data_IF_034859195831
#
_entry.id   IF_034859195831
#
_cell.length_a   1.000
_cell.length_b   1.000
_cell.length_c   1.000
_cell.angle_alpha   90.00
_cell.angle_beta   90.00
_cell.angle_gamma   90.00
#
_symmetry.space_group_name_H-M   'P 1'
#
loop_
_entity.id
_entity.type
_entity.pdbx_description
1 polymer ?
#
# COMPACT_ATOMS: atom_id res chain seq x y z
N UNK A 1 -32.30 78.25 -19.72
CA UNK A 1 -33.17 77.76 -17.65
C UNK A 1 -32.24 76.69 -18.09
N UNK A 2 -30.69 76.55 -18.75
CA UNK A 2 -29.27 77.00 -18.06
C UNK A 2 -29.01 76.28 -17.14
N UNK A 3 -27.70 75.78 -16.94
CA UNK A 3 -26.91 75.43 -15.43
C UNK A 3 -26.38 74.05 -15.95
N UNK A 4 -25.61 73.61 -16.91
CA UNK A 4 -24.15 73.40 -16.54
C UNK A 4 -24.05 72.12 -15.63
N UNK A 5 -23.24 70.66 -16.11
CA UNK A 5 -21.54 70.62 -16.21
C UNK A 5 -20.98 70.43 -15.26
N UNK A 6 -20.48 69.10 -14.83
CA UNK A 6 -18.88 68.85 -14.63
C UNK A 6 -18.73 67.46 -15.05
N UNK A 7 -17.63 67.22 -15.89
CA UNK A 7 -16.86 66.21 -16.25
C UNK A 7 -15.71 65.76 -15.34
N UNK A 8 -15.49 64.73 -15.44
CA UNK A 8 -14.16 64.11 -14.95
C UNK A 8 -14.26 62.54 -14.67
N UNK A 9 -14.02 61.40 -15.27
CA UNK A 9 -12.96 61.21 -16.37
C UNK A 9 -11.45 60.73 -15.58
N UNK A 10 -11.36 59.29 -15.38
CA UNK A 10 -10.22 58.85 -15.05
C UNK A 10 -10.56 57.39 -15.34
N UNK A 11 -9.52 57.41 -16.55
CA UNK A 11 -9.03 55.84 -17.47
C UNK A 11 -7.58 55.45 -16.69
N UNK A 12 -7.67 54.86 -15.98
CA UNK A 12 -6.50 53.89 -15.40
C UNK A 12 -6.13 52.57 -16.07
N UNK A 13 -4.92 52.85 -16.92
CA UNK A 13 -4.16 51.91 -18.50
C UNK A 13 -3.28 51.93 -16.65
N UNK A 14 -3.40 50.49 -16.15
CA UNK A 14 -1.97 49.62 -16.16
C UNK A 14 -1.42 48.58 -17.06
N UNK A 15 -0.29 49.23 -16.73
CA UNK A 15 1.12 48.99 -18.01
C UNK A 15 2.09 47.69 -17.75
N UNK A 16 1.77 47.02 -18.72
CA UNK A 16 2.75 46.12 -18.58
C UNK A 16 4.09 46.30 -18.20
N UNK A 17 4.02 45.50 -17.29
CA UNK A 17 5.50 44.90 -16.83
C UNK A 17 5.95 43.44 -17.40
N UNK A 18 6.50 42.89 -17.93
CA UNK A 18 7.38 42.03 -18.55
C UNK A 18 8.34 41.43 -17.74
N UNK A 19 7.79 40.58 -16.81
CA UNK A 19 9.23 39.87 -15.76
C UNK A 19 9.84 39.16 -16.55
N UNK A 20 10.88 39.37 -17.21
CA UNK A 20 12.02 38.19 -17.41
C UNK A 20 12.24 37.92 -16.61
N UNK A 21 11.92 36.75 -16.99
CA UNK A 21 12.22 34.88 -16.46
C UNK A 21 13.60 34.55 -16.64
N UNK A 22 14.24 34.81 -16.04
CA UNK A 22 15.83 34.87 -15.94
C UNK A 22 15.79 32.97 -16.17
N UNK A 23 16.63 32.71 -17.03
CA UNK A 23 16.48 31.24 -17.23
C UNK A 23 18.29 30.98 -16.25
N UNK A 24 17.86 30.05 -15.26
CA UNK A 24 19.04 29.36 -14.85
C UNK A 24 19.27 28.12 -15.28
N UNK A 25 19.87 28.15 -15.83
CA UNK A 25 20.83 26.81 -16.29
C UNK A 25 21.37 26.14 -15.41
N UNK A 26 21.04 25.16 -14.27
CA UNK A 26 22.05 24.52 -13.67
C UNK A 26 21.92 23.22 -14.41
N UNK A 27 23.19 23.63 -15.28
CA UNK A 27 24.15 22.84 -15.63
C UNK A 27 25.52 22.54 -14.66
N UNK A 28 25.17 21.23 -13.87
CA UNK A 28 25.46 20.89 -12.61
C UNK A 28 26.60 19.81 -13.95
N UNK A 29 27.94 20.37 -13.94
CA UNK A 29 28.83 19.61 -14.97
C UNK A 29 29.95 19.44 -13.64
N UNK A 30 29.76 17.90 -13.25
CA UNK A 30 30.97 17.48 -12.55
C UNK A 30 31.58 16.64 -13.20
N UNK A 31 32.58 17.00 -13.97
CA UNK A 31 33.81 16.61 -14.04
C UNK A 31 35.14 17.16 -13.46
N UNK A 32 35.78 15.96 -12.54
CA UNK A 32 37.04 16.59 -12.39
C UNK A 32 37.51 15.38 -12.05
N UNK A 33 38.71 14.36 -12.68
CA UNK A 33 39.40 13.89 -12.28
C UNK A 33 39.21 12.89 -11.60
N UNK A 34 39.27 11.33 -12.17
CA UNK A 34 40.59 10.47 -12.39
C UNK A 34 41.38 10.35 -10.47
N UNK A 35 41.37 9.27 -9.88
CA UNK A 35 42.12 8.91 -8.59
C UNK A 35 42.28 6.81 -8.90
N UNK A 36 42.91 6.67 -9.45
CA UNK A 36 43.25 5.66 -9.48
C UNK A 36 43.99 5.06 -8.02
N UNK A 37 43.23 3.87 -6.95
CA UNK A 37 43.71 3.66 -6.26
C UNK A 37 43.68 1.97 -6.41
N UNK A 38 44.58 1.23 -7.03
CA UNK A 38 44.89 -0.45 -6.68
C UNK A 38 45.21 -0.07 -5.36
N UNK A 39 44.61 -1.11 -4.75
CA UNK A 39 44.74 -2.16 -3.91
C UNK A 39 44.17 -3.86 -3.76
N UNK A 40 44.59 -4.14 -4.36
CA UNK A 40 45.26 -5.78 -4.00
C UNK A 40 45.35 -6.22 -2.93
N UNK A 41 45.00 -6.57 -1.60
CA UNK A 41 45.01 -7.39 -1.07
C UNK A 41 44.66 -8.90 -1.25
N UNK A 42 46.01 -9.14 -1.48
CA UNK A 42 45.53 -11.16 -0.91
C UNK A 42 46.34 -10.92 -0.02
N UNK A 43 45.43 -11.88 1.22
CA UNK A 43 45.53 -12.94 2.74
C UNK A 43 45.47 -13.88 2.38
N UNK A 44 46.65 -14.96 2.26
CA UNK A 44 47.10 -16.23 2.15
C UNK A 44 46.37 -16.70 3.05
N UNK A 45 46.00 -18.34 3.07
CA UNK A 45 45.58 -19.18 4.23
C UNK A 45 46.87 -19.01 5.33
N UNK A 46 46.03 -20.00 6.46
CA UNK A 46 46.75 -21.00 7.53
C UNK A 46 45.50 -21.10 8.31
N UNK A 47 44.91 -22.26 8.07
CA UNK A 47 45.52 -23.66 8.85
C UNK A 47 45.49 -23.86 10.44
N UNK A 48 44.56 -24.64 10.62
CA UNK A 48 44.64 -25.72 11.93
C UNK A 48 44.66 -25.14 13.14
N UNK A 49 43.69 -25.91 13.97
CA UNK A 49 42.99 -27.15 14.53
C UNK A 49 42.96 -26.80 16.28
N UNK A 50 42.25 -27.94 16.73
CA UNK A 50 42.69 -28.34 18.05
C UNK A 50 41.32 -28.13 18.87
N UNK A 51 40.82 -29.47 19.32
CA UNK A 51 40.33 -30.50 20.47
C UNK A 51 39.75 -29.84 21.26
N UNK A 52 38.74 -30.75 21.52
CA UNK A 52 38.32 -31.20 22.94
C UNK A 52 37.94 -30.43 23.65
N UNK A 53 36.90 -30.54 25.08
CA UNK A 53 36.43 -30.49 25.85
C UNK A 53 35.26 -30.90 26.02
N UNK A 54 34.42 -32.38 26.89
CA UNK A 54 32.96 -32.65 27.14
C UNK A 54 32.59 -31.78 28.24
N UNK A 55 31.41 -31.73 28.72
CA UNK A 55 30.79 -31.38 29.83
C UNK A 55 28.88 -31.66 29.39
N UNK A 56 29.09 -32.92 30.04
CA UNK A 56 27.93 -33.43 31.22
C UNK A 56 26.79 -33.74 31.10
N UNK A 57 26.35 -35.26 31.26
CA UNK A 57 25.05 -35.67 31.66
C UNK A 57 24.29 -34.80 32.65
N UNK A 58 23.25 -34.32 32.28
CA UNK A 58 22.05 -34.91 33.38
C UNK A 58 21.12 -35.62 32.63
N UNK A 59 20.44 -36.71 33.68
CA UNK A 59 19.65 -37.86 33.95
C UNK A 59 18.38 -36.93 34.83
N UNK A 60 17.27 -36.52 33.68
CA UNK A 60 15.97 -35.90 34.42
C UNK A 60 14.55 -37.08 34.23
N UNK A 61 14.58 -37.43 34.99
CA UNK A 61 13.34 -38.44 35.03
C UNK A 61 12.03 -37.67 35.40
N UNK A 62 11.00 -37.88 34.45
CA UNK A 62 10.17 -37.61 34.89
C UNK A 62 8.72 -38.11 33.94
N UNK A 63 8.12 -39.47 34.38
CA UNK A 63 7.21 -39.41 35.14
C UNK A 63 5.60 -39.22 34.48
N UNK A 64 5.17 -40.48 33.63
CA UNK A 64 3.73 -40.63 32.85
C UNK A 64 2.82 -40.35 33.96
N UNK A 65 1.46 -39.50 33.30
CA UNK A 65 0.47 -39.43 33.84
C UNK A 65 -0.69 -40.53 33.13
N UNK A 66 -1.36 -41.19 34.25
CA UNK A 66 -2.59 -42.10 34.06
C UNK A 66 -3.54 -41.59 32.63
N UNK A 67 -3.99 -42.83 32.39
CA UNK A 67 -5.28 -43.21 31.45
C UNK A 67 -6.60 -42.76 32.42
N UNK A 68 -7.05 -41.78 32.13
CA UNK A 68 -8.59 -41.35 32.41
C UNK A 68 -9.35 -41.50 31.60
N UNK A 69 -10.79 -42.39 31.50
CA UNK A 69 -11.62 -42.85 30.39
C UNK A 69 -12.22 -41.66 30.04
N UNK A 70 -12.17 -41.41 28.88
CA UNK A 70 -13.05 -40.31 28.00
C UNK A 70 -14.31 -40.90 26.87
N UNK A 71 -15.62 -39.86 28.27
CA UNK A 71 -16.76 -40.15 27.77
C UNK A 71 -17.37 -39.88 26.38
N UNK A 72 -17.28 -40.38 25.19
CA UNK A 72 -17.68 -39.58 23.84
C UNK A 72 -19.12 -39.61 23.47
N UNK A 73 -19.68 -38.19 24.27
CA UNK A 73 -20.86 -37.57 23.86
C UNK A 73 -21.02 -37.14 22.28
N UNK A 74 -21.94 -37.80 21.68
CA UNK A 74 -21.90 -37.09 19.90
C UNK A 74 -22.47 -35.75 20.15
N UNK A 75 -21.68 -34.69 20.14
CA UNK A 75 -21.78 -33.15 20.01
C UNK A 75 -21.76 -33.26 18.42
N UNK A 76 -22.72 -33.02 17.86
CA UNK A 76 -23.92 -33.40 16.10
C UNK A 76 -22.40 -31.78 15.68
N UNK A 77 -22.46 -32.55 14.52
CA UNK A 77 -22.13 -31.58 13.43
C UNK A 77 -23.16 -30.98 12.98
N UNK A 78 -23.17 -29.57 13.67
CA UNK A 78 -24.01 -28.52 13.05
C UNK A 78 -23.45 -28.27 11.50
N UNK A 79 -23.95 -28.79 10.34
CA UNK A 79 -23.75 -28.32 9.19
C UNK A 79 -23.68 -26.80 9.22
N UNK A 80 -23.79 -25.88 9.37
CA UNK A 80 -23.37 -24.65 8.66
C UNK A 80 -23.41 -25.10 7.21
N UNK A 81 -24.57 -25.43 6.54
CA UNK A 81 -24.99 -24.89 5.43
C UNK A 81 -25.61 -23.49 5.59
N UNK A 82 -24.64 -23.24 5.31
CA UNK A 82 -24.93 -21.37 4.98
C UNK A 82 -23.72 -21.06 3.84
N UNK A 83 -23.39 -21.76 2.86
CA UNK A 83 -22.43 -21.55 1.47
C UNK A 83 -23.14 -20.57 1.05
N UNK A 84 -24.04 -19.08 1.45
CA UNK A 84 -24.27 -18.54 0.50
C UNK A 84 -23.58 -17.85 -0.23
N UNK A 85 -23.49 -17.37 -2.00
CA UNK A 85 -22.72 -17.02 -2.52
C UNK A 85 -22.35 -15.17 -2.02
N UNK A 86 -20.83 -14.85 -1.43
CA UNK A 86 -20.69 -13.39 -1.30
C UNK A 86 -20.90 -12.33 -2.60
N UNK A 87 -21.89 -11.63 -1.79
CA UNK A 87 -22.04 -10.94 -2.95
C UNK A 87 -20.88 -9.68 -3.08
N UNK A 88 -20.57 -9.46 -4.25
CA UNK A 88 -19.76 -7.96 -4.35
C UNK A 88 -20.24 -7.02 -3.72
N UNK A 89 -19.48 -6.28 -3.36
CA UNK A 89 -20.10 -5.10 -2.26
C UNK A 89 -19.48 -3.58 -3.65
N UNK A 90 -20.30 -2.61 -3.45
CA UNK A 90 -19.57 -1.39 -4.06
C UNK A 90 -18.22 -1.05 -3.77
N UNK A 91 -17.84 -0.67 -4.53
CA UNK A 91 -16.52 0.07 -4.34
C UNK A 91 -16.13 1.11 -2.74
N UNK A 92 -15.17 1.05 -1.73
CA UNK A 92 -15.61 1.75 -0.58
C UNK A 92 -17.02 1.58 0.29
N UNK A 93 -17.38 0.25 0.73
CA UNK A 93 -18.49 0.15 1.34
C UNK A 93 -18.38 0.12 2.52
N UNK A 94 -17.22 -0.35 3.35
CA UNK A 94 -17.17 0.29 4.87
C UNK A 94 -16.46 1.70 4.88
N UNK A 95 -16.66 2.22 3.52
CA UNK A 95 -16.22 4.03 4.05
C UNK A 95 -14.74 4.22 4.58
N UNK A 96 -13.49 3.18 4.77
CA UNK A 96 -12.58 3.04 5.02
C UNK A 96 -11.79 4.42 3.98
N UNK A 97 -11.81 4.01 2.75
CA UNK A 97 -11.61 4.74 2.01
C UNK A 97 -11.82 6.53 1.70
N UNK A 98 -10.76 7.18 1.75
CA UNK A 98 -11.42 8.64 0.97
C UNK A 98 -11.26 9.35 -0.58
N UNK A 99 -11.68 10.23 -0.83
CA UNK A 99 -11.16 11.00 -2.04
C UNK A 99 -12.82 10.36 -2.98
N UNK A 100 -12.66 11.07 -4.20
CA UNK A 100 -13.70 11.01 -5.16
C UNK A 100 -13.78 9.93 -6.26
N UNK A 101 -13.04 9.00 -6.59
CA UNK A 101 -12.80 7.79 -7.34
C UNK A 101 -14.20 6.75 -7.07
N UNK A 102 -14.46 6.05 -7.40
CA UNK A 102 -15.83 5.27 -7.46
C UNK A 102 -15.63 4.04 -8.48
N UNK A 103 -14.44 3.72 -8.58
CA UNK A 103 -14.44 2.69 -9.98
C UNK A 103 -15.93 1.37 -9.59
N UNK A 104 -16.21 0.92 -10.71
CA UNK A 104 -16.66 -0.40 -10.71
C UNK A 104 -15.81 -1.46 -11.04
N UNK A 105 -15.49 -2.25 -10.41
CA UNK A 105 -14.28 -3.50 -10.16
C UNK A 105 -15.23 -5.07 -10.55
N UNK A 106 -15.03 -5.53 -11.17
CA UNK A 106 -15.37 -7.05 -11.76
C UNK A 106 -16.14 -7.78 -9.99
N UNK A 107 -16.16 -9.09 -10.28
CA UNK A 107 -17.10 -9.51 -8.94
C UNK A 107 -16.21 -10.10 -8.55
N UNK A 108 -14.82 -10.95 -9.51
CA UNK A 108 -14.12 -11.84 -8.84
C UNK A 108 -14.50 -13.57 -9.23
N UNK A 109 -13.70 -14.50 -8.47
CA UNK A 109 -14.10 -15.85 -8.28
C UNK A 109 -14.93 -15.72 -6.88
N UNK A 110 -15.72 -16.38 -6.88
CA UNK A 110 -16.71 -16.74 -5.56
C UNK A 110 -15.79 -17.63 -4.49
N UNK A 111 -15.82 -17.38 -3.90
CA UNK A 111 -14.97 -17.77 -2.26
C UNK A 111 -13.72 -17.70 -2.03
N UNK A 112 -13.26 -17.03 -2.96
CA UNK A 112 -11.49 -16.78 -3.14
C UNK A 112 -11.08 -14.89 -3.42
N UNK A 113 -10.15 -14.82 -2.87
CA UNK A 113 -9.38 -13.62 -3.25
C UNK A 113 -8.91 -13.46 -3.86
N UNK A 114 -9.48 -12.40 -4.91
CA UNK A 114 -9.12 -12.52 -6.59
C UNK A 114 -8.90 -11.08 -6.85
N UNK A 115 -7.39 -11.20 -8.11
CA UNK A 115 -7.33 -10.01 -8.56
C UNK A 115 -8.74 -9.70 -9.51
N UNK A 116 -8.74 -8.55 -9.73
CA UNK A 116 -10.49 -8.15 -10.55
C UNK A 116 -9.39 -6.86 -11.44
N UNK A 117 -8.54 -6.78 -11.03
CA UNK A 117 -7.72 -5.57 -12.28
C UNK A 117 -6.56 -5.38 -12.77
N UNK A 118 -5.71 -5.47 -12.95
CA UNK A 118 -4.17 -5.24 -13.18
C UNK A 118 -4.18 -4.14 -13.75
N UNK A 119 -3.47 -3.07 -12.90
CA UNK A 119 -2.82 -1.43 -13.92
C UNK A 119 -1.52 -1.43 -14.60
N UNK A 120 -1.04 -0.59 -14.77
CA UNK A 120 0.03 -0.31 -15.66
C UNK A 120 1.35 -0.60 -14.52
N UNK A 121 2.65 -1.55 -15.59
CA UNK A 121 4.09 -1.64 -14.52
C UNK A 121 4.55 -0.03 -15.08
N UNK A 122 4.74 0.54 -13.83
CA UNK A 122 6.03 1.31 -13.98
C UNK A 122 7.31 1.21 -13.61
N UNK A 123 7.82 0.75 -14.67
CA UNK A 123 9.06 0.20 -15.11
C UNK A 123 10.64 1.06 -14.20
N UNK A 124 9.72 2.38 -13.59
CA UNK A 124 10.80 3.29 -12.90
C UNK A 124 11.27 3.02 -11.54
N UNK A 125 10.07 3.00 -10.84
CA UNK A 125 9.57 2.28 -9.93
C UNK A 125 9.93 0.68 -9.15
N UNK A 126 9.13 -0.07 -10.34
CA UNK A 126 9.34 -1.38 -10.37
C UNK A 126 8.00 -1.70 -10.08
N UNK A 127 6.78 -1.02 -10.35
CA UNK A 127 5.83 -1.31 -9.41
C UNK A 127 4.81 -1.46 -10.19
N UNK A 128 3.91 -2.74 -10.30
CA UNK A 128 3.07 -2.93 -10.77
C UNK A 128 1.33 -3.04 -10.00
N UNK A 129 0.42 -1.96 -10.24
CA UNK A 129 -0.84 -1.87 -9.76
C UNK A 129 -1.20 -3.09 -9.94
N UNK A 130 -2.14 -3.25 -9.09
CA UNK A 130 -4.11 -3.99 -8.84
C UNK A 130 -5.06 -3.92 -8.23
N UNK A 131 -5.88 -4.05 -8.63
CA UNK A 131 -7.10 -4.10 -7.32
C UNK A 131 -7.85 -5.81 -7.45
N UNK A 132 -7.93 -6.12 -5.93
CA UNK A 132 -8.47 -7.39 -5.56
C UNK A 132 -9.65 -7.01 -4.72
N UNK A 133 -10.29 -8.19 -5.03
CA UNK A 133 -11.55 -8.58 -4.32
C UNK A 133 -11.68 -9.71 -3.02
N UNK A 134 -12.39 -9.24 -2.22
CA UNK A 134 -12.22 -10.56 -1.16
C UNK A 134 -13.91 -11.38 -1.22
N UNK A 135 -13.77 -12.31 -1.90
CA UNK A 135 -14.88 -13.18 -2.01
C UNK A 135 -15.22 -14.09 -1.23
N UNK A 136 -14.51 -14.51 -0.02
CA UNK A 136 -14.51 -15.48 0.68
C UNK A 136 -15.49 -14.51 1.89
N UNK A 137 -16.07 -15.74 2.93
CA UNK A 137 -17.34 -15.46 3.76
C UNK A 137 -16.69 -14.74 5.14
N UNK A 138 -15.70 -14.37 4.90
CA UNK A 138 -14.66 -13.69 5.94
C UNK A 138 -13.51 -12.04 5.97
N UNK A 139 -13.75 -11.65 7.01
CA UNK A 139 -12.92 -10.19 6.67
C UNK A 139 -11.42 -10.81 6.49
N UNK A 140 -10.63 -10.41 5.68
CA UNK A 140 -9.24 -10.42 5.66
C UNK A 140 -8.58 -9.39 6.40
N UNK A 141 -6.99 -9.57 6.50
CA UNK A 141 -5.77 -8.90 6.68
C UNK A 141 -4.71 -9.46 6.26
N UNK A 142 -3.31 -8.56 6.70
CA UNK A 142 -2.20 -9.32 6.21
C UNK A 142 -2.48 -9.65 4.74
N UNK A 143 -2.41 -8.82 3.25
CA UNK A 143 -2.81 -9.73 2.46
C UNK A 143 -1.51 -9.65 1.78
N UNK A 144 -0.38 -10.62 1.97
CA UNK A 144 0.39 -10.84 0.99
C UNK A 144 0.28 -11.41 -0.43
N UNK A 145 0.54 -11.11 -1.13
CA UNK A 145 0.34 -11.20 -2.49
C UNK A 145 1.98 -11.34 -2.88
N UNK A 146 2.50 -12.38 -3.68
CA UNK A 146 3.42 -12.50 -4.70
C UNK A 146 2.89 -12.83 -6.28
N UNK A 147 3.97 -12.03 -7.09
CA UNK A 147 3.45 -12.66 -8.43
C UNK A 147 4.81 -13.12 -9.46
N UNK A 148 4.38 -13.83 -10.13
CA UNK A 148 5.13 -13.92 -11.48
C UNK A 148 4.82 -13.35 -12.83
N UNK A 149 6.00 -12.89 -13.39
CA UNK A 149 5.94 -12.22 -14.88
C UNK A 149 6.42 -13.31 -15.78
N UNK A 150 5.77 -13.36 -16.89
CA UNK A 150 6.13 -14.48 -17.91
C UNK A 150 6.08 -13.80 -19.23
N UNK A 151 7.11 -13.50 -19.75
CA UNK A 151 6.93 -13.48 -21.37
C UNK A 151 7.26 -14.87 -22.49
N UNK A 152 7.24 -15.33 -23.61
CA UNK A 152 6.97 -16.21 -23.99
C UNK A 152 7.49 -17.32 -23.73
N UNK A 153 6.53 -17.68 -22.77
CA UNK A 153 6.57 -19.09 -21.75
C UNK A 153 8.01 -19.30 -20.77
N UNK A 154 8.94 -18.06 -20.24
CA UNK A 154 9.66 -18.11 -19.43
C UNK A 154 9.21 -17.34 -18.31
N UNK A 155 9.60 -17.64 -17.00
CA UNK A 155 9.52 -16.40 -15.94
C UNK A 155 10.50 -15.42 -16.39
N UNK A 156 10.20 -14.11 -16.27
CA UNK A 156 11.13 -13.03 -16.54
C UNK A 156 11.19 -11.89 -15.42
N UNK A 157 10.37 -12.30 -14.50
CA UNK A 157 10.56 -11.60 -13.20
C UNK A 157 9.41 -11.97 -11.64
N UNK A 158 9.83 -11.76 -10.77
CA UNK A 158 9.47 -12.44 -9.85
C UNK A 158 9.00 -11.28 -8.56
N UNK A 159 8.16 -10.79 -8.10
CA UNK A 159 8.12 -9.83 -6.92
C UNK A 159 6.79 -9.98 -5.92
N UNK A 160 6.98 -9.32 -4.97
CA UNK A 160 6.07 -8.96 -3.69
C UNK A 160 5.21 -7.86 -3.43
N UNK A 161 4.10 -7.92 -3.34
CA UNK A 161 3.53 -6.81 -2.40
C UNK A 161 4.58 -6.25 -1.20
N UNK A 162 3.86 -5.08 -1.12
CA UNK A 162 4.24 -4.42 0.49
C UNK A 162 3.02 -4.03 1.07
N UNK A 163 1.84 -4.78 1.20
CA UNK A 163 0.86 -4.43 1.57
C UNK A 163 -0.36 -3.39 0.97
N UNK A 164 -1.37 -3.22 1.64
CA UNK A 164 -2.87 -2.77 0.35
C UNK A 164 -3.27 -1.84 1.29
N UNK A 165 -4.24 -0.84 0.25
CA UNK A 165 -5.47 -0.36 1.07
C UNK A 165 -6.55 -0.76 0.69
N UNK A 166 -7.64 -0.95 1.69
CA UNK A 166 -7.88 -0.82 3.00
C UNK A 166 -6.80 -1.99 3.47
N UNK A 167 -6.41 -1.48 4.86
CA UNK A 167 -5.58 -2.89 5.83
C UNK A 167 -6.34 -3.86 5.87
N UNK A 168 -7.38 -3.89 6.32
CA UNK A 168 -8.70 -5.03 6.35
C UNK A 168 -9.38 -4.89 5.19
N UNK A 169 -9.92 -5.90 4.45
CA UNK A 169 -10.84 -6.03 3.38
C UNK A 169 -12.04 -7.26 3.73
N UNK A 170 -13.36 -6.59 3.79
CA UNK A 170 -14.51 -7.31 4.63
C UNK A 170 -14.46 -8.60 3.52
N UNK A 171 -15.37 -9.42 3.27
CA UNK A 171 -16.03 -9.75 2.52
C UNK A 171 -17.16 -9.12 1.12
N UNK A 172 -16.74 -9.60 0.41
CA UNK A 172 -17.17 -8.92 -0.84
C UNK A 172 -16.48 -7.31 -1.19
N UNK A 173 -15.52 -7.08 -0.47
CA UNK A 173 -14.50 -5.98 -0.59
C UNK A 173 -13.93 -5.79 -1.81
N UNK A 174 -13.71 -4.56 -2.09
CA UNK A 174 -11.95 -4.73 -2.88
C UNK A 174 -10.89 -3.85 -2.20
N UNK A 175 -10.00 -4.14 -2.27
CA UNK A 175 -8.60 -3.70 -1.74
C UNK A 175 -7.73 -3.49 -3.19
N UNK A 176 -6.93 -2.45 -2.96
CA UNK A 176 -5.84 -1.87 -3.59
C UNK A 176 -4.42 -1.93 -3.38
N UNK A 177 -3.77 -2.51 -4.15
CA UNK A 177 -2.42 -3.29 -3.57
C UNK A 177 -1.06 -3.02 -5.20
N UNK A 178 -0.13 -2.94 -4.73
CA UNK A 178 0.69 -3.34 -5.90
C UNK A 178 1.99 -4.42 -5.70
N UNK A 179 2.49 -5.26 -6.53
CA UNK A 179 3.79 -5.49 -6.86
C UNK A 179 5.01 -5.32 -6.92
N UNK A 180 5.92 -4.97 -6.19
CA UNK A 180 7.38 -5.02 -6.67
C UNK A 180 8.14 -5.54 -7.45
N UNK A 181 8.42 -5.39 -8.12
CA UNK A 181 9.60 -6.28 -8.92
C UNK A 181 11.11 -5.56 -9.07
N UNK A 182 12.33 -5.93 -8.14
CA UNK A 182 13.57 -5.52 -8.11
C UNK A 182 14.09 -5.52 -9.77
N UNK A 183 13.90 -6.41 -10.89
CA UNK A 183 13.97 -6.10 -12.22
C UNK A 183 12.90 -5.59 -12.98
N UNK A 184 11.92 -4.59 -12.47
CA UNK A 184 11.30 -4.15 -13.76
C UNK A 184 11.30 -3.99 -15.03
N UNK A 185 12.32 -3.38 -15.29
CA UNK A 185 13.11 -2.41 -16.37
C UNK A 185 13.18 -4.00 -17.67
N UNK A 186 13.45 -5.06 -17.04
CA UNK A 186 13.65 -6.24 -17.94
C UNK A 186 12.47 -7.01 -17.76
N UNK A 187 11.44 -6.48 -17.45
CA UNK A 187 9.67 -7.26 -17.63
C UNK A 187 9.50 -6.69 -19.04
N UNK A 188 8.37 -7.45 -20.05
CA UNK A 188 8.29 -6.90 -21.50
C UNK A 188 6.63 -6.43 -20.84
N UNK A 189 6.55 -5.50 -21.65
CA UNK A 189 5.19 -4.68 -21.79
C UNK A 189 3.76 -6.08 -21.63
N UNK A 190 3.95 -6.37 -23.04
CA UNK A 190 3.57 -7.90 -22.85
C UNK A 190 3.22 -9.00 -21.93
N UNK A 191 4.23 -8.97 -20.92
CA UNK A 191 4.39 -9.65 -19.76
C UNK A 191 2.98 -10.29 -18.80
N UNK A 192 2.33 -11.82 -19.09
CA UNK A 192 1.67 -11.91 -18.37
C UNK A 192 2.08 -11.99 -16.67
N UNK A 193 0.97 -11.93 -16.11
CA UNK A 193 1.20 -11.74 -14.19
C UNK A 193 0.55 -12.91 -13.78
N UNK A 194 0.86 -13.62 -12.90
CA UNK A 194 0.49 -14.54 -12.23
C UNK A 194 0.49 -15.00 -11.01
N UNK A 195 -0.75 -14.32 -10.12
CA UNK A 195 -0.46 -14.19 -8.74
C UNK A 195 -0.86 -14.86 -7.66
N UNK A 196 -0.18 -14.95 -6.38
CA UNK A 196 -0.62 -16.05 -5.63
C UNK A 196 -0.70 -15.08 -4.23
N UNK A 197 -1.86 -15.26 -3.14
CA UNK A 197 -1.86 -14.79 -2.23
C UNK A 197 -2.11 -15.45 -0.72
N UNK A 198 -1.53 -14.97 -0.04
CA UNK A 198 -1.84 -15.30 1.81
C UNK A 198 -2.49 -14.26 2.66
N UNK A 199 -3.40 -14.94 3.34
CA UNK A 199 -4.09 -13.52 3.75
C UNK A 199 -4.11 -14.51 5.51
N UNK A 200 -4.17 -13.50 6.95
CA UNK A 200 -4.88 -13.68 8.07
C UNK A 200 -6.46 -12.75 7.93
N UNK A 201 -6.92 -13.75 9.01
CA UNK A 201 -8.52 -13.26 9.43
C UNK A 201 -8.29 -12.25 10.16
N UNK A 202 -9.35 -11.15 9.83
CA UNK A 202 -9.54 -9.86 10.54
C UNK A 202 -9.50 -10.28 11.69
N UNK A 203 -8.09 -9.06 12.54
CA UNK A 203 -8.42 -9.41 14.59
C UNK A 203 -7.40 -7.68 14.29
N UNK A 204 -7.61 -7.33 15.37
CA UNK A 204 -6.44 -6.33 16.49
C UNK A 204 -4.84 -6.76 16.79
N UNK A 205 -4.40 -7.96 16.47
CA UNK A 205 -3.12 -8.52 16.52
C UNK A 205 -1.87 -7.55 16.57
N UNK A 206 -1.34 -7.79 16.98
CA UNK A 206 0.31 -6.80 16.22
C UNK A 206 0.95 -7.34 14.93
N UNK A 207 0.46 -8.07 14.45
CA UNK A 207 0.73 -9.33 13.57
C UNK A 207 -0.03 -8.48 12.27
N UNK A 208 -1.00 -7.99 12.30
CA UNK A 208 -2.23 -7.24 11.70
C UNK A 208 -1.88 -5.77 11.53
N UNK A 209 -2.30 -5.36 10.40
CA UNK A 209 -2.67 -3.80 10.09
C UNK A 209 -3.70 -3.41 10.46
N UNK A 210 -3.91 -1.81 11.21
CA UNK A 210 -4.89 -1.01 11.97
C UNK A 210 -5.14 -0.36 10.28
N UNK A 211 -6.92 -0.49 9.77
CA UNK A 211 -7.30 0.48 9.17
C UNK A 211 -7.44 1.63 9.72
N UNK A 212 -7.08 3.14 9.13
CA UNK A 212 -7.44 4.01 9.44
C UNK A 212 -8.66 4.80 8.50
N UNK A 213 -9.85 5.09 9.35
CA UNK A 213 -11.14 5.80 8.79
C UNK A 213 -10.59 6.65 7.78
N UNK A 214 -10.05 7.09 6.62
CA UNK A 214 -10.26 8.77 5.91
C UNK A 214 -11.54 9.61 6.57
N UNK A 215 -11.41 10.69 6.47
CA UNK A 215 -12.39 11.43 6.68
C UNK A 215 -12.20 12.93 6.36
N UNK A 216 -11.38 12.80 5.42
CA UNK A 216 -11.18 14.11 4.46
C UNK A 216 -10.03 13.88 3.40
N UNK A 217 -9.90 13.71 2.15
CA UNK A 217 -9.35 14.08 0.89
C UNK A 217 -9.95 14.76 0.56
N UNK A 218 -8.79 16.09 0.03
CA UNK A 218 -8.84 17.25 -1.28
C UNK A 218 -7.78 16.96 -2.34
N UNK A 219 -7.73 17.47 -3.28
CA UNK A 219 -7.12 17.71 -4.25
C UNK A 219 -6.93 19.64 -3.87
N UNK A 220 -5.71 20.03 -3.89
CA UNK A 220 -5.24 21.15 -3.38
C UNK A 220 -4.14 21.88 -4.04
N UNK A 221 -4.38 22.44 -5.33
CA UNK A 221 -3.11 22.78 -6.16
C UNK A 221 -2.56 21.53 -6.38
N UNK A 222 -1.22 21.01 -6.46
CA UNK A 222 -0.47 20.02 -6.86
C UNK A 222 -0.44 19.00 -6.07
N UNK A 223 -1.52 18.76 -4.73
CA UNK A 223 -0.97 18.01 -3.33
C UNK A 223 -2.44 17.29 -3.20
N UNK A 224 -2.17 16.25 -2.43
CA UNK A 224 -3.60 15.56 -2.04
C UNK A 224 -3.10 15.76 -0.23
N UNK A 225 -4.14 16.26 0.19
CA UNK A 225 -4.28 16.95 1.54
C UNK A 225 -5.44 16.23 2.53
N UNK A 226 -5.55 15.66 3.39
CA UNK A 226 -6.39 15.28 4.78
C UNK A 226 -6.14 14.66 5.71
N UNK A 227 -7.03 14.29 6.52
CA UNK A 227 -6.82 13.26 7.61
C UNK A 227 -7.50 11.94 7.69
N UNK A 228 -7.33 11.45 8.53
CA UNK A 228 -7.79 10.18 9.02
C UNK A 228 -7.69 9.42 10.34
N UNK A 229 -8.89 9.22 11.07
CA UNK A 229 -9.33 8.23 12.32
C UNK A 229 -9.10 6.95 12.02
N UNK A 230 -8.32 6.84 13.71
CA UNK A 230 -8.75 5.55 14.08
C UNK A 230 -9.81 4.63 14.71
N UNK A 231 -10.42 4.40 13.83
CA UNK A 231 -11.60 3.97 13.99
C UNK A 231 -12.16 2.77 14.07
N UNK A 232 -10.90 1.85 14.80
CA UNK A 232 -10.86 0.68 15.36
C UNK A 232 -11.10 0.71 16.59
N UNK A 233 -11.63 -0.32 17.61
CA UNK A 233 -11.29 -0.47 19.21
C UNK A 233 -9.78 -0.37 19.57
N UNK A 234 -8.98 -0.78 18.89
CA UNK A 234 -7.16 -0.52 19.58
C UNK A 234 -6.63 0.37 19.53
N UNK A 235 -5.49 0.57 20.11
CA UNK A 235 -4.64 1.67 20.08
C UNK A 235 -3.87 1.68 18.70
N UNK A 236 -3.78 1.93 17.68
CA UNK A 236 -2.50 1.93 16.83
C UNK A 236 -1.23 2.51 16.77
N UNK A 237 -0.38 2.14 16.25
CA UNK A 237 1.21 2.40 16.14
C UNK A 237 1.98 2.72 14.57
N UNK A 238 2.48 4.04 15.07
CA UNK A 238 2.97 4.20 13.11
C UNK A 238 4.13 3.50 13.08
N UNK A 239 4.86 4.15 11.89
CA UNK A 239 4.88 4.82 10.73
C UNK A 239 3.31 4.44 10.22
N UNK A 240 2.59 5.67 10.25
CA UNK A 240 0.90 5.67 9.02
C UNK A 240 1.28 5.71 7.91
N UNK A 241 1.13 4.35 7.15
CA UNK A 241 0.86 4.99 5.74
C UNK A 241 0.05 5.32 5.05
N UNK A 242 0.67 6.07 3.97
CA UNK A 242 -0.80 6.98 3.20
C UNK A 242 -0.62 6.51 2.08
N UNK A 243 -1.08 6.05 1.05
CA UNK A 243 -1.41 5.47 -0.16
C UNK A 243 -2.52 6.03 -0.62
N UNK A 244 -2.62 6.21 -1.91
CA UNK A 244 -3.19 7.30 -3.15
C UNK A 244 -3.15 6.92 -4.25
N UNK A 245 -4.42 5.96 -4.63
CA UNK A 245 -4.01 5.96 -6.44
C UNK A 245 -5.17 6.00 -7.20
N UNK A 246 -4.33 6.30 -8.20
CA UNK A 246 -4.81 7.58 -9.47
C UNK A 246 -6.35 6.82 -10.58
N UNK A 247 -7.36 7.32 -10.83
CA UNK A 247 -7.91 6.61 -11.65
C UNK A 247 -8.38 7.61 -12.88
N UNK A 248 -8.56 6.93 -13.71
CA UNK A 248 -8.99 6.96 -15.42
C UNK A 248 -10.63 6.35 -15.46
N UNK A 249 -11.44 7.05 -15.45
CA UNK A 249 -12.77 6.06 -15.15
C UNK A 249 -12.26 4.66 -14.05
N UNK A 250 -13.03 3.56 -14.57
CA UNK A 250 -12.68 2.14 -13.70
C UNK A 250 -10.99 2.23 -13.53
N UNK A 251 -10.14 2.27 -14.31
CA UNK A 251 -8.71 1.84 -14.56
C UNK A 251 -7.97 2.70 -13.38
N UNK A 252 -7.12 2.10 -12.30
CA UNK A 252 -5.77 2.65 -12.19
C UNK A 252 -4.89 3.02 -13.12
N UNK A 253 -4.05 4.09 -12.74
CA UNK A 253 -3.21 4.60 -13.44
C UNK A 253 -1.83 5.24 -12.80
N UNK A 254 -1.76 5.20 -11.76
CA UNK A 254 -1.18 5.82 -10.77
C UNK A 254 -1.18 5.56 -9.11
N UNK A 255 -0.31 5.02 -8.28
CA UNK A 255 0.50 5.21 -6.48
C UNK A 255 0.84 6.30 -6.59
N UNK A 256 0.95 6.99 -5.40
CA UNK A 256 1.79 8.41 -4.44
C UNK A 256 1.46 7.48 -3.08
N UNK A 257 2.77 7.93 -2.71
CA UNK A 257 2.80 7.13 -1.26
C UNK A 257 3.42 8.26 -0.01
N UNK A 258 2.90 7.97 1.15
CA UNK A 258 3.71 9.41 2.24
C UNK A 258 2.91 8.60 3.66
N UNK A 259 3.63 9.26 4.84
CA UNK A 259 3.63 9.39 5.57
C UNK A 259 2.58 10.21 6.29
N UNK A 260 1.30 9.95 7.36
CA UNK A 260 0.91 10.82 8.41
C UNK A 260 1.66 11.60 9.19
N UNK A 261 1.70 13.02 9.76
CA UNK A 261 2.31 13.31 10.27
C UNK A 261 2.63 13.37 11.45
N UNK A 262 2.22 12.09 12.23
CA UNK A 262 2.15 11.70 13.65
C UNK A 262 2.63 10.67 13.70
N UNK A 263 3.72 10.48 14.88
CA UNK A 263 4.82 9.46 14.52
C UNK A 263 4.01 8.41 16.04
N UNK A 264 3.44 8.99 16.78
CA UNK A 264 3.28 8.15 18.06
C UNK A 264 2.08 7.24 17.93
N UNK A 265 1.87 6.39 19.24
CA UNK A 265 0.59 5.73 19.50
C UNK A 265 -0.85 6.80 18.97
N UNK A 266 -1.64 6.25 18.78
CA UNK A 266 -2.97 6.78 18.54
C UNK A 266 -4.39 6.07 18.79
N UNK A 267 -4.57 6.31 19.78
CA UNK A 267 -5.64 5.45 20.42
C UNK A 267 -7.30 5.53 19.67
N UNK A 268 -7.94 4.94 20.14
CA UNK A 268 -9.59 4.93 19.29
C UNK A 268 -10.12 5.79 19.57
N UNK A 269 -10.34 6.42 18.56
CA UNK A 269 -11.16 7.69 17.69
C UNK A 269 -10.01 9.09 17.47
N UNK A 270 -8.46 8.85 18.03
CA UNK A 270 -7.87 9.54 17.81
C UNK A 270 -7.63 9.94 16.26
N UNK A 271 -6.71 11.30 15.76
CA UNK A 271 -6.84 11.30 14.39
C UNK A 271 -5.27 11.37 13.86
N UNK A 272 -4.88 11.41 12.92
CA UNK A 272 -3.61 11.92 12.13
C UNK A 272 -4.50 12.42 10.33
N UNK A 273 -3.11 12.92 10.43
CA UNK A 273 -3.25 14.03 9.33
C UNK A 273 -2.14 13.99 7.85
N UNK A 274 -2.41 14.38 7.15
CA UNK A 274 -1.61 13.88 5.92
C UNK A 274 -0.91 14.69 4.91
N UNK A 275 0.05 15.14 3.97
CA UNK A 275 -0.18 16.31 2.50
C UNK A 275 0.72 15.36 1.78
N UNK A 276 0.69 14.92 0.64
CA UNK A 276 1.21 14.45 -0.66
C UNK A 276 1.20 15.66 -1.73
N UNK A 277 2.96 15.70 -2.31
CA UNK A 277 2.90 16.15 -3.61
C UNK A 277 2.59 15.29 -4.35
N UNK A 278 2.45 15.50 -5.83
CA UNK A 278 1.81 14.98 -6.58
C UNK A 278 2.90 14.88 -7.55
N UNK A 279 3.85 16.03 -7.67
CA UNK A 279 4.65 16.71 -8.49
C UNK A 279 4.54 17.25 -9.77
N UNK A 280 3.70 17.62 -9.98
CA UNK A 280 2.87 17.66 -11.14
C UNK A 280 1.62 16.91 -11.67
N UNK A 281 2.06 15.43 -12.04
CA UNK A 281 0.99 14.67 -11.78
C UNK A 281 -0.55 14.59 -11.50
N UNK A 282 -0.81 14.20 -12.89
CA UNK A 282 -2.40 14.38 -12.59
C UNK A 282 -3.79 13.39 -12.24
N UNK A 283 -3.80 13.81 -10.89
CA UNK A 283 -4.74 13.21 -10.62
C UNK A 283 -6.50 13.44 -9.65
N UNK A 284 -7.09 14.08 -10.65
CA UNK A 284 -8.25 14.61 -10.61
C UNK A 284 -9.23 13.31 -10.03
N UNK A 285 -8.92 12.29 -10.48
CA UNK A 285 -9.88 10.93 -9.41
C UNK A 285 -8.63 10.17 -8.69
N UNK A 286 -9.20 10.30 -7.44
CA UNK A 286 -8.30 9.22 -6.74
C UNK A 286 -8.56 8.97 -5.66
N UNK A 287 -8.48 7.60 -4.88
CA UNK A 287 -8.72 7.14 -3.77
C UNK A 287 -7.52 7.14 -2.44
N UNK A 288 -7.61 7.98 -1.56
CA UNK A 288 -6.66 7.72 -0.46
C UNK A 288 -7.40 6.09 0.86
N UNK A 289 -6.26 5.89 1.33
CA UNK A 289 -5.90 5.06 2.70
C UNK A 289 -5.27 4.89 3.42
N UNK A 290 -5.38 4.82 4.77
CA UNK A 290 -4.36 5.09 5.96
C UNK A 290 -4.19 4.09 6.74
N UNK A 291 -3.14 3.57 7.19
CA UNK A 291 -2.97 2.18 7.67
C UNK A 291 -1.75 2.73 8.59
N UNK A 292 -1.32 2.22 9.87
CA UNK A 292 -0.92 1.80 11.18
C UNK A 292 -0.88 0.55 11.41
N UNK A 293 0.32 -0.33 12.11
CA UNK A 293 0.21 -1.42 13.18
C UNK A 293 -1.06 -1.69 14.26
N UNK A 294 -1.29 -2.33 14.37
CA UNK A 294 -2.01 -2.79 15.76
C UNK A 294 -0.63 -2.68 17.07
N UNK A 295 -0.96 -2.84 17.96
CA UNK A 295 -0.05 -2.29 19.11
C UNK A 295 -0.43 -3.67 20.04
#
# INVERSE_FOLDING_TARGET
MDGSSFLAGVTGRWQNEAVQHEERDVSMNRKILSGLALSAVALLLAACGGSNAPVATDSGTSSTPPVGEQSSSPSGEQSSTGDGAVQPLPFNASGLLGGNAKPNFPAGEQGKVSVVQIGPMETDSGTLLFAFRNNTSEGISHVDWTATATSGGKIVGTGSSQGGIPAQVQSGEVGLSYIYFDNAKAIPKDAKYEFTVETTPVDTSSYNTAPMKVTQANLVGGSIVGGATNATDAEATGPYSVEIYCFKGDKIQAKHGTFAEQLGKIAPGGKVTFSEDLFGDKCPTFTVGVSGFFS
#
